data_IF_974241123416
#
_entry.id   IF_974241123416
#
_cell.length_a   1.000
_cell.length_b   1.000
_cell.length_c   1.000
_cell.angle_alpha   90.00
_cell.angle_beta   90.00
_cell.angle_gamma   90.00
#
_symmetry.space_group_name_H-M   'P 1'
#
loop_
_entity.id
_entity.type
_entity.pdbx_description
1 polymer ?
#
# COMPACT_ATOMS: atom_id res chain seq x y z
N UNK A 1 -20.20 2.49 11.61
CA UNK A 1 -20.38 2.62 13.22
C UNK A 1 -21.07 3.53 14.02
N UNK A 2 -21.22 4.97 13.15
CA UNK A 2 -21.97 5.85 14.04
C UNK A 2 -23.24 5.52 14.16
N UNK A 3 -24.03 5.51 15.19
CA UNK A 3 -24.88 5.26 15.86
C UNK A 3 -25.31 4.01 16.33
N UNK A 4 -24.60 2.71 16.05
CA UNK A 4 -24.49 1.93 17.11
C UNK A 4 -24.29 1.41 18.58
N UNK A 5 -25.06 1.34 18.96
CA UNK A 5 -25.02 0.64 20.44
C UNK A 5 -23.58 0.24 21.17
N UNK A 6 -22.91 0.47 21.69
CA UNK A 6 -21.42 0.04 22.40
C UNK A 6 -21.61 0.24 23.95
N UNK A 7 -20.98 -0.92 24.16
CA UNK A 7 -20.26 -0.56 25.47
C UNK A 7 -19.04 -0.51 25.96
N UNK A 8 -18.23 0.14 26.46
CA UNK A 8 -16.25 0.33 26.20
C UNK A 8 -15.98 1.39 27.14
N UNK A 9 -15.29 0.59 28.74
CA UNK A 9 -14.95 0.87 29.59
C UNK A 9 -16.13 1.21 30.67
N UNK A 10 -16.82 0.35 30.32
CA UNK A 10 -18.00 0.16 31.77
C UNK A 10 -18.96 1.14 30.85
N UNK A 11 -18.92 2.17 29.87
CA UNK A 11 -19.94 3.28 29.26
C UNK A 11 -20.60 2.62 28.33
N UNK A 12 -21.77 2.63 28.62
CA UNK A 12 -23.14 2.17 27.68
C UNK A 12 -23.34 3.40 26.62
N UNK A 13 -23.72 3.61 25.71
CA UNK A 13 -23.86 4.34 24.53
C UNK A 13 -23.97 4.44 23.38
N UNK A 14 -24.07 5.12 22.53
CA UNK A 14 -24.11 4.84 20.72
C UNK A 14 -23.13 5.82 20.37
N UNK A 15 -22.95 5.34 19.49
CA UNK A 15 -21.64 5.82 18.61
C UNK A 15 -21.66 7.57 17.89
N UNK A 16 -21.18 8.31 18.85
CA UNK A 16 -21.78 9.88 17.70
C UNK A 16 -20.68 10.09 17.00
N UNK A 17 -18.80 9.60 17.18
CA UNK A 17 -18.22 9.43 16.77
C UNK A 17 -17.03 8.71 17.19
N UNK A 18 -16.05 8.54 15.96
CA UNK A 18 -14.90 7.72 16.43
C UNK A 18 -13.64 8.01 15.24
N UNK A 19 -12.38 8.18 16.17
CA UNK A 19 -11.10 9.13 15.85
C UNK A 19 -10.22 8.03 16.21
N UNK A 20 -9.06 7.94 15.43
CA UNK A 20 -7.65 7.34 16.02
C UNK A 20 -6.99 8.73 16.33
N UNK A 21 -6.47 8.47 17.21
CA UNK A 21 -5.64 9.64 18.24
C UNK A 21 -4.33 8.73 18.26
N UNK A 22 -3.25 9.99 19.10
CA UNK A 22 -1.72 9.48 19.41
C UNK A 22 -1.78 8.41 20.25
N UNK A 23 -2.63 8.02 21.49
CA UNK A 23 -2.92 7.61 22.39
C UNK A 23 -3.86 6.31 22.05
N UNK A 24 -4.67 6.16 20.97
CA UNK A 24 -5.51 5.05 20.57
C UNK A 24 -6.87 5.33 20.03
N UNK A 25 -8.11 4.28 19.88
CA UNK A 25 -9.24 4.76 19.61
C UNK A 25 -9.76 5.95 19.96
N UNK A 26 -10.01 6.95 19.60
CA UNK A 26 -11.65 7.77 20.61
C UNK A 26 -12.60 7.71 19.83
N UNK A 27 -13.54 6.93 21.13
CA UNK A 27 -15.06 7.28 21.04
C UNK A 27 -15.89 8.54 21.68
N UNK A 28 -16.67 9.03 21.08
CA UNK A 28 -17.83 9.79 21.85
C UNK A 28 -18.92 9.10 21.61
N UNK A 29 -19.55 8.93 22.76
CA UNK A 29 -20.71 8.18 22.69
C UNK A 29 -21.90 8.87 23.11
N UNK A 30 -23.47 8.78 22.64
CA UNK A 30 -24.22 9.82 23.36
C UNK A 30 -24.42 8.48 24.31
N UNK A 31 -25.15 8.90 25.54
CA UNK A 31 -25.68 8.37 26.48
C UNK A 31 -26.82 9.35 27.24
N UNK A 32 -28.06 8.65 28.14
CA UNK A 32 -28.97 9.14 28.27
C UNK A 32 -28.38 10.65 29.13
N UNK A 33 -27.55 10.61 30.06
CA UNK A 33 -27.00 11.64 30.91
C UNK A 33 -26.06 12.70 29.75
N UNK A 34 -25.79 12.55 28.78
CA UNK A 34 -25.28 13.63 27.27
C UNK A 34 -24.32 12.39 26.92
N UNK A 35 -23.26 13.87 26.46
CA UNK A 35 -21.68 12.66 25.41
C UNK A 35 -20.95 12.16 26.63
N UNK A 36 -19.95 11.48 25.88
CA UNK A 36 -19.19 10.91 26.90
C UNK A 36 -18.20 10.46 26.01
N UNK A 37 -16.83 11.24 26.07
CA UNK A 37 -15.65 10.45 25.55
C UNK A 37 -14.71 9.29 25.82
N UNK A 38 -14.54 8.17 25.68
CA UNK A 38 -13.33 6.88 25.92
C UNK A 38 -12.48 6.80 24.95
N UNK A 39 -11.18 6.71 25.65
CA UNK A 39 -10.24 6.31 24.44
C UNK A 39 -10.20 4.90 25.16
N UNK A 40 -9.98 4.16 24.02
CA UNK A 40 -9.72 2.95 23.43
C UNK A 40 -8.07 2.70 23.83
N UNK A 41 -7.45 2.37 24.54
CA UNK A 41 -5.92 1.79 24.67
C UNK A 41 -5.75 0.59 23.54
N UNK A 42 -4.09 0.03 23.72
CA UNK A 42 -4.36 -1.65 23.43
C UNK A 42 -4.84 -2.26 24.39
N UNK A 43 -5.53 -3.21 24.09
CA UNK A 43 -5.98 -4.73 24.80
C UNK A 43 -7.51 -4.04 25.29
N UNK A 44 -7.57 -2.67 25.56
CA UNK A 44 -9.25 -2.43 25.48
C UNK A 44 -10.07 -2.42 24.50
N UNK A 45 -11.15 -2.77 25.25
CA UNK A 45 -12.23 -3.48 24.02
C UNK A 45 -13.67 -2.43 24.07
N UNK A 46 -13.84 -2.67 23.01
CA UNK A 46 -15.31 -1.58 22.63
C UNK A 46 -16.68 -2.87 21.83
N UNK A 47 -17.52 -3.12 23.01
CA UNK A 47 -18.52 -3.95 22.80
C UNK A 47 -19.87 -3.62 22.08
N UNK A 48 -20.05 -4.22 20.59
CA UNK A 48 -21.12 -3.88 20.23
C UNK A 48 -22.39 -4.75 20.65
N UNK A 49 -23.80 -4.24 20.97
CA UNK A 49 -24.39 -4.55 21.71
C UNK A 49 -25.84 -5.47 20.70
N UNK A 50 -25.70 -5.11 19.89
CA UNK A 50 -26.29 -5.58 18.87
C UNK A 50 -25.78 -6.45 17.86
N UNK A 51 -25.97 -7.95 17.99
CA UNK A 51 -25.63 -9.42 18.30
C UNK A 51 -25.62 -9.20 16.50
N UNK A 52 -27.17 -9.17 15.91
CA UNK A 52 -26.89 -9.13 14.02
C UNK A 52 -25.91 -8.41 13.79
N UNK A 53 -25.80 -7.39 14.07
CA UNK A 53 -24.47 -6.50 14.03
C UNK A 53 -23.25 -7.04 14.03
N UNK A 54 -22.84 -7.61 15.20
CA UNK A 54 -21.38 -8.34 15.63
C UNK A 54 -21.42 -9.39 14.81
N UNK A 55 -22.06 -10.33 14.61
CA UNK A 55 -22.44 -11.59 13.68
C UNK A 55 -21.93 -10.97 11.87
N UNK A 56 -22.63 -9.76 11.69
CA UNK A 56 -22.06 -9.46 10.35
C UNK A 56 -20.70 -9.02 9.76
N UNK A 57 -20.42 -8.02 11.14
CA UNK A 57 -19.16 -7.54 11.19
C UNK A 57 -17.80 -9.03 11.08
N UNK A 58 -18.45 -9.44 12.52
CA UNK A 58 -17.80 -11.34 12.25
C UNK A 58 -17.79 -11.79 10.74
N UNK A 59 -18.54 -11.91 10.00
CA UNK A 59 -18.20 -12.52 8.58
C UNK A 59 -17.57 -11.43 7.59
N UNK A 60 -17.62 -10.60 7.51
CA UNK A 60 -17.09 -9.47 6.85
C UNK A 60 -15.66 -9.78 7.22
N UNK A 61 -14.68 -9.81 8.52
CA UNK A 61 -13.94 -9.84 8.90
C UNK A 61 -12.92 -11.04 7.97
N UNK A 62 -14.02 -12.54 8.48
CA UNK A 62 -13.56 -13.30 7.76
C UNK A 62 -13.59 -13.50 6.44
N UNK A 63 -13.96 -12.74 5.56
CA UNK A 63 -14.89 -12.72 3.93
C UNK A 63 -13.80 -12.58 4.01
N UNK A 64 -12.64 -10.49 4.24
CA UNK A 64 -11.67 -10.35 4.41
C UNK A 64 -10.42 -10.72 4.51
N UNK A 65 -10.22 -12.17 5.50
CA UNK A 65 -8.99 -12.82 5.90
C UNK A 65 -9.13 -13.81 4.45
N UNK A 66 -10.09 -14.47 3.92
CA UNK A 66 -9.88 -15.39 3.41
C UNK A 66 -9.39 -14.45 1.82
N UNK A 67 -9.80 -13.33 1.90
CA UNK A 67 -9.81 -12.78 0.34
C UNK A 67 -8.01 -12.19 0.55
N UNK A 68 -7.27 -12.26 1.72
CA UNK A 68 -5.87 -12.25 1.60
C UNK A 68 -5.19 -13.02 1.60
N UNK A 69 -5.74 -14.25 2.49
CA UNK A 69 -5.53 -16.08 1.61
C UNK A 69 -5.47 -16.26 0.83
N UNK A 70 -6.55 -16.00 -0.20
CA UNK A 70 -6.40 -16.36 -1.54
C UNK A 70 -4.96 -15.80 -2.56
N UNK A 71 -4.22 -14.74 -2.01
CA UNK A 71 -3.86 -14.12 -2.58
C UNK A 71 -2.17 -14.91 -2.50
N UNK A 72 -2.11 -15.69 -0.89
CA UNK A 72 -0.86 -16.20 -0.62
C UNK A 72 -0.80 -17.58 -1.43
N UNK A 73 0.05 -17.78 -1.87
CA UNK A 73 0.94 -18.99 -2.89
C UNK A 73 2.17 -19.65 -1.80
N UNK A 74 1.68 -20.61 -1.64
CA UNK A 74 2.97 -21.34 -0.69
C UNK A 74 4.15 -21.31 -2.19
N UNK A 75 5.37 -21.14 -2.18
CA UNK A 75 6.19 -21.87 -3.20
C UNK A 75 7.26 -22.65 -2.12
N UNK A 76 7.41 -24.11 -2.71
CA UNK A 76 8.36 -24.82 -1.79
C UNK A 76 9.83 -24.47 -3.14
N UNK A 77 10.61 -24.73 -2.35
CA UNK A 77 12.34 -24.21 -2.59
C UNK A 77 13.25 -25.35 -2.46
N UNK A 78 13.81 -26.95 -2.78
CA UNK A 78 14.32 -28.04 -2.74
C UNK A 78 15.35 -27.10 -3.22
N UNK A 79 16.48 -27.43 -2.44
CA UNK A 79 17.98 -27.48 -2.79
C UNK A 79 18.54 -29.13 -2.36
N UNK A 80 18.99 -28.88 -3.46
CA UNK A 80 19.77 -30.37 -3.86
C UNK A 80 21.17 -30.53 -3.92
N UNK A 81 21.85 -31.38 -3.26
CA UNK A 81 23.61 -31.17 -3.24
C UNK A 81 24.22 -31.40 -1.94
N UNK A 82 25.25 -32.31 -1.84
CA UNK A 82 26.35 -32.97 -1.05
C UNK A 82 27.30 -31.94 -0.75
N UNK A 83 27.23 -30.62 -0.82
CA UNK A 83 28.72 -29.39 -0.38
C UNK A 83 28.22 -28.28 0.17
N UNK A 84 28.40 -27.61 1.24
CA UNK A 84 27.68 -26.43 1.71
C UNK A 84 28.20 -25.07 0.36
N UNK A 85 26.96 -24.43 0.13
CA UNK A 85 27.05 -23.56 -0.75
C UNK A 85 26.04 -22.34 -0.74
N UNK A 86 26.59 -21.09 -1.00
CA UNK A 86 25.68 -20.03 -0.50
C UNK A 86 24.69 -20.08 -1.97
N UNK A 87 23.21 -19.52 -1.60
CA UNK A 87 22.39 -19.57 -2.32
C UNK A 87 20.95 -18.09 -1.95
N UNK A 88 21.29 -17.46 -2.99
CA UNK A 88 20.17 -16.43 -3.15
C UNK A 88 18.75 -16.71 -3.38
N UNK A 89 18.12 -16.01 -2.58
CA UNK A 89 16.50 -15.92 -3.47
C UNK A 89 16.43 -14.45 -3.51
N UNK A 90 16.00 -14.09 -4.35
CA UNK A 90 15.54 -12.99 -5.01
C UNK A 90 14.36 -12.47 -5.55
N UNK A 91 13.26 -11.89 -5.52
CA UNK A 91 11.77 -11.85 -5.56
C UNK A 91 11.59 -10.36 -6.55
N UNK A 92 11.03 -10.29 -7.45
CA UNK A 92 10.57 -9.16 -8.35
C UNK A 92 9.23 -8.61 -8.15
N UNK A 93 8.95 -7.88 -7.58
CA UNK A 93 7.53 -7.42 -7.69
C UNK A 93 7.26 -6.39 -8.62
N UNK A 94 6.08 -6.30 -9.08
CA UNK A 94 5.90 -5.31 -9.83
C UNK A 94 5.86 -3.67 -9.46
N UNK A 95 6.42 -2.77 -10.36
CA UNK A 95 7.16 -1.52 -9.83
C UNK A 95 5.62 -0.62 -9.74
N UNK A 96 5.82 0.23 -8.17
CA UNK A 96 5.03 0.89 -7.41
C UNK A 96 4.25 2.02 -8.47
N UNK A 97 3.11 1.93 -8.48
CA UNK A 97 2.78 3.23 -9.53
C UNK A 97 3.07 4.14 -8.46
N UNK A 98 3.47 5.69 -8.94
CA UNK A 98 3.81 6.48 -8.33
C UNK A 98 3.02 8.46 -9.75
N UNK A 99 2.36 8.68 -8.26
CA UNK A 99 1.48 9.75 -8.77
C UNK A 99 2.12 11.50 -8.34
N UNK A 100 2.73 12.06 -8.88
CA UNK A 100 2.84 13.61 -8.62
C UNK A 100 2.30 14.48 -8.41
N UNK A 101 1.90 15.05 -6.95
CA UNK A 101 0.67 15.97 -6.82
C UNK A 101 1.61 17.56 -6.45
N UNK A 102 0.59 18.16 -7.17
CA UNK A 102 1.32 20.07 -6.81
C UNK A 102 0.20 20.62 -6.32
N UNK A 103 0.71 21.85 -5.82
CA UNK A 103 -0.26 22.69 -5.05
C UNK A 103 0.32 24.36 -5.54
N UNK A 104 -0.14 24.88 -6.20
CA UNK A 104 0.24 26.10 -6.02
C UNK A 104 -0.63 26.94 -5.09
N UNK A 105 0.14 28.32 -4.54
CA UNK A 105 -0.08 28.86 -3.30
C UNK A 105 -0.29 30.37 -4.11
N UNK A 106 -1.19 31.07 -3.98
CA UNK A 106 -0.93 32.60 -4.68
C UNK A 106 -1.29 33.43 -3.51
N UNK A 107 -0.24 34.64 -3.47
CA UNK A 107 -0.65 35.85 -2.62
C UNK A 107 -1.81 36.29 -2.74
N UNK A 108 -2.39 36.95 -1.86
CA UNK A 108 -3.81 37.84 -2.50
C UNK A 108 -3.89 39.16 -3.03
N UNK A 109 -2.62 39.57 -2.74
CA UNK A 109 -2.43 41.21 -3.55
C UNK A 109 -0.69 41.04 -3.83
N UNK A 110 -0.16 40.60 -4.75
CA UNK A 110 1.41 40.78 -5.36
C UNK A 110 1.94 39.94 -4.57
N UNK A 111 3.40 39.68 -5.14
CA UNK A 111 4.23 38.82 -4.35
C UNK A 111 4.63 37.23 -4.89
N UNK A 112 5.42 36.62 -4.56
CA UNK A 112 5.86 35.33 -4.86
C UNK A 112 5.01 34.21 -4.40
N UNK A 113 4.36 33.44 -5.89
CA UNK A 113 3.67 32.34 -5.60
C UNK A 113 4.25 31.53 -5.18
N UNK A 114 3.95 29.96 -4.12
CA UNK A 114 4.91 29.21 -3.69
C UNK A 114 4.13 27.99 -4.31
N UNK A 115 4.89 27.00 -5.31
CA UNK A 115 4.70 26.02 -5.83
C UNK A 115 5.40 24.61 -4.56
N UNK A 116 4.41 23.73 -4.21
CA UNK A 116 4.51 22.93 -3.41
C UNK A 116 4.62 21.06 -4.58
N UNK A 117 5.31 20.34 -3.81
CA UNK A 117 5.22 19.11 -4.50
C UNK A 117 5.58 18.30 -4.59
N UNK A 118 4.74 16.60 -3.91
CA UNK A 118 4.71 15.54 -3.75
C UNK A 118 4.74 14.34 -4.82
N UNK A 119 5.39 13.61 -4.35
CA UNK A 119 5.38 11.76 -4.96
C UNK A 119 4.22 11.29 -3.69
N UNK A 120 3.71 10.64 -4.28
CA UNK A 120 2.86 9.50 -3.85
C UNK A 120 3.01 8.26 -3.85
N UNK A 121 3.70 7.03 -3.61
CA UNK A 121 4.53 6.38 -4.20
C UNK A 121 3.43 5.00 -3.42
N UNK A 122 2.52 4.06 -4.34
CA UNK A 122 2.06 2.93 -3.69
C UNK A 122 2.72 1.94 -3.43
N UNK A 123 2.66 1.53 -2.26
CA UNK A 123 3.87 0.53 -1.74
C UNK A 123 2.89 -0.48 -2.17
N UNK A 124 2.62 -1.59 -2.99
CA UNK A 124 1.46 -2.95 -2.93
C UNK A 124 2.29 -4.47 -2.97
N UNK A 125 3.77 -4.34 -2.56
CA UNK A 125 4.55 -5.34 -1.91
C UNK A 125 4.25 -6.11 -0.77
N UNK A 126 2.99 -5.30 -0.32
CA UNK A 126 2.89 -6.36 1.43
C UNK A 126 3.56 -6.07 2.73
N UNK A 127 5.20 -5.84 1.93
CA UNK A 127 6.45 -5.37 3.18
C UNK A 127 6.61 -4.20 3.14
N UNK A 128 6.91 -3.68 4.49
CA UNK A 128 7.46 -2.73 5.01
C UNK A 128 8.40 -2.17 4.12
N UNK A 129 8.92 -0.84 3.98
CA UNK A 129 9.76 -0.20 3.23
C UNK A 129 11.03 0.36 4.38
N UNK A 130 12.25 -0.31 4.47
CA UNK A 130 13.15 0.20 5.15
C UNK A 130 14.65 0.16 4.34
N UNK A 131 15.11 1.04 4.48
CA UNK A 131 16.49 1.47 3.26
C UNK A 131 16.18 1.69 1.88
N UNK A 132 15.55 1.45 1.28
CA UNK A 132 15.32 1.60 0.16
C UNK A 132 15.28 2.85 -0.80
N UNK A 133 15.69 2.44 -1.62
CA UNK A 133 16.34 3.45 -3.19
C UNK A 133 15.40 3.64 -3.77
N UNK A 134 14.59 4.51 -4.39
CA UNK A 134 13.74 5.19 -5.50
C UNK A 134 14.24 6.00 -6.35
N UNK A 135 13.82 5.62 -7.68
CA UNK A 135 14.21 6.10 -8.89
C UNK A 135 12.71 6.69 -9.51
N UNK A 136 12.30 8.18 -9.41
CA UNK A 136 11.21 8.25 -10.18
C UNK A 136 11.32 9.22 -11.03
N UNK A 137 10.55 8.64 -12.26
CA UNK A 137 11.20 8.97 -13.49
C UNK A 137 9.40 9.53 -14.38
N UNK A 138 9.40 10.80 -14.75
CA UNK A 138 8.00 11.44 -15.15
C UNK A 138 8.15 11.31 -16.53
N UNK A 139 7.49 10.26 -17.50
CA UNK A 139 7.18 9.79 -18.62
C UNK A 139 6.45 10.45 -19.39
N UNK A 140 5.18 10.81 -18.96
CA UNK A 140 4.23 11.85 -19.54
C UNK A 140 3.07 12.12 -18.51
N UNK A 141 3.41 13.66 -18.85
CA UNK A 141 2.22 14.66 -17.73
C UNK A 141 1.01 14.58 -18.43
N UNK A 142 0.38 13.86 -17.86
CA UNK A 142 -1.07 13.97 -18.10
C UNK A 142 -1.73 14.88 -17.53
N UNK A 143 -2.85 15.84 -17.65
CA UNK A 143 -3.47 16.56 -16.83
C UNK A 143 -4.67 16.15 -16.60
N UNK A 144 -4.73 15.17 -15.80
CA UNK A 144 -6.39 14.40 -15.74
C UNK A 144 -6.34 14.39 -14.02
N UNK A 145 -8.14 14.27 -13.84
CA UNK A 145 -8.57 13.90 -12.59
C UNK A 145 -8.31 12.73 -12.22
N UNK A 146 -7.92 12.45 -11.26
CA UNK A 146 -7.00 10.85 -10.97
C UNK A 146 -7.54 10.66 -9.45
N UNK A 147 -8.38 9.48 -9.15
CA UNK A 147 -8.46 9.20 -7.57
C UNK A 147 -7.27 8.80 -6.83
N UNK A 148 -6.76 9.41 -5.78
CA UNK A 148 -5.88 9.52 -5.61
C UNK A 148 -5.45 8.48 -4.06
N UNK A 149 -6.75 7.64 -4.20
CA UNK A 149 -6.74 7.04 -2.79
C UNK A 149 -7.13 5.36 -3.62
N UNK A 150 -7.19 5.35 -4.68
CA UNK A 150 -8.12 4.07 -5.15
C UNK A 150 -6.43 3.72 -6.04
N UNK A 151 -6.25 2.20 -5.37
CA UNK A 151 -5.32 1.49 -6.73
C UNK A 151 -5.53 1.46 -8.10
N UNK A 152 -4.29 1.34 -8.94
CA UNK A 152 -4.27 1.88 -10.24
C UNK A 152 -3.83 0.74 -10.82
N UNK A 153 -4.46 -0.30 -11.67
CA UNK A 153 -3.59 -0.96 -12.01
C UNK A 153 -3.35 -1.06 -13.17
N UNK A 154 -1.98 -0.96 -14.00
CA UNK A 154 -1.71 -0.38 -15.09
C UNK A 154 -1.14 -1.78 -15.75
N UNK A 155 -2.07 -2.25 -17.14
CA UNK A 155 -1.94 -3.46 -18.12
C UNK A 155 -0.44 -3.30 -18.49
N UNK A 156 0.36 -4.49 -18.03
CA UNK A 156 1.46 -4.43 -18.87
C UNK A 156 0.89 -5.22 -20.18
N UNK A 157 1.79 -4.62 -21.05
CA UNK A 157 1.94 -5.55 -22.30
C UNK A 157 2.66 -6.98 -21.96
N UNK A 158 2.22 -7.99 -22.30
CA UNK A 158 2.86 -9.18 -22.38
C UNK A 158 3.82 -9.54 -23.45
N UNK A 159 5.03 -9.05 -23.03
CA UNK A 159 6.25 -10.08 -24.66
C UNK A 159 6.21 -11.25 -24.52
N UNK A 160 6.31 -11.69 -25.28
CA UNK A 160 6.18 -13.27 -25.66
C UNK A 160 7.84 -13.88 -24.85
N UNK A 161 7.67 -14.86 -23.80
CA UNK A 161 9.09 -15.29 -23.76
C UNK A 161 9.17 -15.92 -24.98
N UNK A 162 10.61 -15.29 -25.14
CA UNK A 162 11.25 -16.30 -26.22
C UNK A 162 12.07 -17.25 -25.15
N UNK A 163 11.44 -18.08 -24.77
CA UNK A 163 12.42 -19.45 -24.42
C UNK A 163 13.51 -19.27 -25.00
N UNK A 164 14.05 -19.20 -23.79
CA UNK A 164 16.34 -19.21 -23.67
C UNK A 164 16.72 -19.86 -25.24
N UNK A 165 16.74 -18.32 -25.99
CA UNK A 165 18.14 -18.88 -26.60
C UNK A 165 19.44 -18.89 -25.91
N UNK A 166 20.04 -19.44 -25.56
CA UNK A 166 21.52 -19.61 -24.97
C UNK A 166 22.21 -18.18 -25.30
N UNK A 167 22.04 -17.63 -24.48
CA UNK A 167 22.80 -16.51 -24.15
C UNK A 167 23.76 -16.92 -23.70
N UNK A 168 24.98 -17.25 -24.86
CA UNK A 168 26.70 -17.41 -24.64
C UNK A 168 26.84 -15.94 -24.38
N UNK A 169 27.20 -15.48 -23.33
CA UNK A 169 27.74 -14.31 -22.57
C UNK A 169 29.02 -14.46 -22.86
N UNK A 170 29.31 -13.34 -24.11
CA UNK A 170 30.28 -13.32 -24.34
C UNK A 170 31.34 -12.14 -23.10
N UNK A 171 32.42 -12.80 -22.83
CA UNK A 171 33.38 -11.48 -22.03
C UNK A 171 33.03 -10.22 -22.69
N UNK A 172 32.76 -8.91 -21.88
CA UNK A 172 33.22 -8.00 -22.48
C UNK A 172 34.27 -7.58 -23.11
N UNK A 173 35.33 -7.38 -24.38
CA UNK A 173 36.27 -6.98 -24.39
C UNK A 173 36.27 -5.89 -25.33
N UNK A 174 36.27 -4.60 -24.43
CA UNK A 174 35.55 -3.53 -24.65
C UNK A 174 36.00 -3.26 -25.86
N UNK A 175 35.60 -1.63 -26.23
CA UNK A 175 35.50 -0.57 -27.39
C UNK A 175 36.28 -1.66 -28.83
N UNK A 176 35.26 -2.60 -29.63
CA UNK A 176 35.12 -2.41 -30.78
C UNK A 176 35.09 -1.43 -31.86
N UNK A 177 36.29 -1.73 -32.92
CA UNK A 177 36.36 -0.99 -33.70
C UNK A 177 35.23 -0.90 -34.93
N UNK A 178 34.58 0.28 -35.50
CA UNK A 178 33.33 0.94 -36.43
C UNK A 178 33.27 -0.64 -37.63
N UNK A 179 32.32 -0.62 -37.49
CA UNK A 179 31.84 -1.95 -39.17
C UNK A 179 32.56 -1.00 -40.41
N UNK A 180 33.30 -1.97 -41.12
CA UNK A 180 33.56 -0.94 -42.42
C UNK A 180 32.25 -0.52 -43.23
N UNK A 181 32.54 0.79 -43.90
CA UNK A 181 30.71 1.05 -44.65
C UNK A 181 30.59 -0.31 -45.79
N UNK A 182 29.26 -0.29 -46.11
CA UNK A 182 28.80 -0.91 -46.89
C UNK A 182 29.22 -0.71 -48.32
N UNK A 183 29.49 -1.55 -49.23
CA UNK A 183 30.35 -1.06 -50.81
C UNK A 183 29.10 -1.00 -51.34
#
# INVERSE_FOLDING_TARGET
LRGQAVEAKGVRGRIAEAAEGEDGLRLVLVTPAGLVGVVLREGEEARLQDAALAARIARAAEALAMARSDGERLVEVVLRGERPREVSLTTLVAAPVWKPSWRLVLPGAGGEARLQGWAVVENLSGADWDGVRLTLVSGAAAGLRQPLYAPVEVPREELPLRLAEQLGVTADTGARPPPPMPV
#
